data_IF_406029230573
#
_entry.id   IF_406029230573
#
_cell.length_a   1.000
_cell.length_b   1.000
_cell.length_c   1.000
_cell.angle_alpha   90.00
_cell.angle_beta   90.00
_cell.angle_gamma   90.00
#
_symmetry.space_group_name_H-M   'P 1'
#
loop_
_entity.id
_entity.type
_entity.pdbx_description
1 polymer ?
#
# COMPACT_ATOMS: atom_id res chain seq x y z
N UNK A 1 3.85 -10.16 12.00
CA UNK A 1 3.04 -9.34 11.68
C UNK A 1 3.88 -8.28 10.32
N UNK A 2 4.75 -7.42 10.44
CA UNK A 2 5.32 -6.70 9.50
C UNK A 2 6.72 -7.41 8.90
N UNK A 3 7.29 -8.41 9.48
CA UNK A 3 8.42 -8.91 8.43
C UNK A 3 7.91 -9.96 7.40
N UNK A 4 6.39 -10.93 7.93
CA UNK A 4 5.31 -11.66 6.47
C UNK A 4 5.13 -10.77 5.57
N UNK A 5 5.10 -9.70 6.06
CA UNK A 5 4.31 -8.62 5.45
C UNK A 5 5.19 -7.99 4.46
N UNK A 6 6.73 -7.89 4.49
CA UNK A 6 7.80 -7.68 4.22
C UNK A 6 8.25 -9.12 3.20
N UNK A 7 7.92 -9.73 3.32
CA UNK A 7 8.44 -11.32 2.62
C UNK A 7 7.39 -11.46 1.71
N UNK A 8 6.04 -10.99 1.64
CA UNK A 8 4.91 -11.16 1.08
C UNK A 8 4.84 -9.77 0.22
N UNK A 9 5.52 -8.83 -0.03
CA UNK A 9 5.49 -7.71 -0.29
C UNK A 9 6.99 -7.73 -1.50
N UNK A 10 8.10 -8.54 -1.03
CA UNK A 10 9.03 -9.15 -1.32
C UNK A 10 9.30 -10.37 -2.88
N UNK A 11 7.89 -11.12 -2.64
CA UNK A 11 7.35 -11.97 -3.50
C UNK A 11 6.38 -11.54 -4.43
N UNK A 12 5.78 -10.37 -4.15
CA UNK A 12 4.72 -9.68 -5.28
C UNK A 12 5.31 -8.43 -6.59
N UNK A 13 6.73 -8.32 -5.46
CA UNK A 13 7.49 -7.04 -6.55
C UNK A 13 8.43 -7.95 -7.03
N UNK A 14 8.74 -9.52 -6.77
CA UNK A 14 9.61 -10.51 -7.70
C UNK A 14 8.47 -10.60 -9.10
N UNK A 15 7.12 -11.33 -8.19
CA UNK A 15 6.22 -12.21 -9.33
C UNK A 15 5.81 -10.62 -10.50
N UNK A 16 5.67 -9.27 -9.81
CA UNK A 16 5.26 -8.45 -10.96
C UNK A 16 6.17 -8.26 -11.78
N UNK A 17 7.22 -7.86 -11.29
CA UNK A 17 8.90 -7.81 -12.48
C UNK A 17 8.94 -8.76 -13.62
N UNK A 18 8.70 -9.92 -12.84
CA UNK A 18 9.08 -11.23 -14.03
C UNK A 18 8.10 -11.13 -14.89
N UNK A 19 6.66 -10.70 -14.88
CA UNK A 19 5.35 -11.35 -15.92
C UNK A 19 5.06 -10.13 -16.03
N UNK A 20 5.80 -8.62 -15.64
CA UNK A 20 4.90 -7.44 -16.28
C UNK A 20 3.82 -7.13 -16.04
N UNK A 21 2.71 -7.29 -15.39
CA UNK A 21 1.77 -7.57 -14.34
C UNK A 21 1.72 -7.04 -13.16
N UNK A 22 0.42 -7.00 -12.57
CA UNK A 22 0.33 -6.56 -10.93
C UNK A 22 -0.07 -7.90 -10.53
N UNK A 23 0.81 -7.54 -9.49
CA UNK A 23 0.78 -8.86 -8.22
C UNK A 23 -0.26 -8.70 -7.10
N UNK A 24 -0.79 -9.42 -6.37
CA UNK A 24 -1.79 -9.31 -5.69
C UNK A 24 -1.93 -10.23 -4.62
N UNK A 25 -2.36 -9.68 -3.58
CA UNK A 25 -2.58 -10.72 -2.15
C UNK A 25 -3.76 -10.12 -1.66
N UNK A 26 -4.54 -11.14 -0.91
CA UNK A 26 -5.48 -11.04 0.22
C UNK A 26 -5.12 -10.91 1.87
N UNK A 27 -4.94 -10.26 2.68
CA UNK A 27 -4.35 -10.34 3.90
C UNK A 27 -5.91 -10.71 4.87
N UNK A 28 -5.48 -10.94 5.88
CA UNK A 28 -6.81 -10.82 6.98
C UNK A 28 -7.26 -9.81 7.11
N UNK A 29 -8.54 -9.72 7.49
CA UNK A 29 -9.31 -8.45 8.22
C UNK A 29 -10.14 -7.59 6.70
N UNK A 30 -9.97 -8.09 5.15
CA UNK A 30 -10.19 -7.88 4.30
C UNK A 30 -9.06 -6.73 3.59
N UNK A 31 -8.26 -6.69 4.27
CA UNK A 31 -6.98 -5.75 3.70
C UNK A 31 -6.61 -6.50 1.86
N UNK A 32 -5.95 -5.60 1.32
CA UNK A 32 -5.38 -6.18 -0.26
C UNK A 32 -4.11 -5.39 -0.02
N UNK A 33 -3.20 -5.93 -0.85
CA UNK A 33 -1.72 -5.68 -1.74
C UNK A 33 -1.79 -5.91 -2.84
N UNK A 34 -1.80 -4.80 -3.41
CA UNK A 34 -1.28 -4.82 -4.92
C UNK A 34 0.54 -4.50 -5.32
N UNK A 35 1.19 -4.53 -6.16
CA UNK A 35 2.23 -4.92 -6.41
C UNK A 35 2.17 -4.40 -8.31
N UNK A 36 2.16 -3.44 -8.34
CA UNK A 36 2.49 -2.93 -9.37
C UNK A 36 4.35 -2.24 -10.64
N UNK A 37 4.60 -3.31 -11.38
CA UNK A 37 5.88 -3.01 -11.44
C UNK A 37 6.33 -1.72 -12.62
N UNK A 38 6.89 -0.78 -12.06
CA UNK A 38 7.62 0.28 -12.97
C UNK A 38 8.72 -0.14 -13.46
N UNK A 39 9.30 0.75 -14.43
CA UNK A 39 10.44 1.05 -15.11
C UNK A 39 11.82 0.80 -14.22
N UNK A 40 11.17 1.94 -13.17
CA UNK A 40 12.88 1.96 -11.74
C UNK A 40 11.50 1.87 -10.46
N UNK A 41 11.67 0.68 -9.31
CA UNK A 41 10.81 0.27 -8.92
C UNK A 41 9.31 -0.36 -8.59
N UNK A 42 8.83 -0.35 -7.78
CA UNK A 42 7.34 -0.95 -8.22
C UNK A 42 6.26 0.62 -7.39
N UNK A 43 4.69 0.34 -7.75
CA UNK A 43 3.98 0.85 -7.42
C UNK A 43 3.38 -0.07 -6.12
N UNK A 44 3.33 0.80 -5.06
CA UNK A 44 2.80 -0.81 -4.02
C UNK A 44 1.27 -0.08 -3.50
N UNK A 45 0.32 -0.30 -3.38
CA UNK A 45 -1.11 -0.60 -2.77
C UNK A 45 -1.55 -1.38 -1.66
N UNK A 46 -2.06 -0.79 -0.89
CA UNK A 46 -2.55 -1.43 0.17
C UNK A 46 -3.83 -0.13 1.12
N UNK A 47 -5.04 -1.49 0.86
CA UNK A 47 -6.28 -1.16 0.99
C UNK A 47 -7.22 -2.18 1.32
N UNK A 48 -8.30 -1.93 1.65
CA UNK A 48 -9.36 -2.49 1.71
C UNK A 48 -10.92 -2.84 0.17
N UNK A 49 -11.61 -3.78 0.14
CA UNK A 49 -12.27 -4.46 -0.80
C UNK A 49 -13.36 -3.24 -0.57
N UNK A 50 -14.09 -3.12 -1.88
CA UNK A 50 -15.65 -2.22 -1.70
C UNK A 50 -16.04 -2.65 -0.62
N UNK A 51 -17.04 -1.97 0.10
CA UNK A 51 -17.87 -2.73 1.03
C UNK A 51 -17.28 -3.54 2.03
N UNK A 52 -16.26 -3.24 2.02
CA UNK A 52 -15.45 -4.40 3.25
C UNK A 52 -14.69 -3.06 4.16
N UNK A 53 -15.50 -2.87 5.58
CA UNK A 53 -14.68 -1.83 6.94
C UNK A 53 -15.93 -0.54 7.00
N UNK A 54 -15.36 -0.10 8.01
CA UNK A 54 -16.14 0.82 8.32
C UNK A 54 -16.24 2.31 7.21
N UNK A 55 -17.69 3.13 6.48
CA UNK A 55 -17.03 4.12 5.91
C UNK A 55 -15.91 4.98 6.30
N UNK A 56 -14.88 5.36 5.19
CA UNK A 56 -13.83 5.97 5.52
C UNK A 56 -13.63 6.91 4.99
N UNK A 57 -13.61 7.77 5.89
CA UNK A 57 -13.69 9.43 5.71
C UNK A 57 -12.45 9.81 4.80
N UNK A 58 -12.42 10.32 3.75
CA UNK A 58 -11.30 11.18 2.83
C UNK A 58 -10.98 12.35 4.07
N UNK A 59 -11.70 12.99 4.39
CA UNK A 59 -11.05 14.12 4.83
C UNK A 59 -10.48 13.74 6.22
N UNK A 60 -10.68 12.86 6.97
CA UNK A 60 -9.56 12.30 8.04
C UNK A 60 -8.24 12.18 7.29
N UNK A 61 -8.26 11.11 6.75
CA UNK A 61 -6.72 10.94 5.84
C UNK A 61 -6.33 11.61 5.42
N UNK A 62 -7.08 12.55 5.05
CA UNK A 62 -6.36 14.01 4.14
C UNK A 62 -5.80 14.56 5.42
N UNK A 63 -6.78 14.89 6.12
CA UNK A 63 -5.89 15.96 7.77
C UNK A 63 -5.02 15.08 8.46
N UNK A 64 -4.85 13.74 8.19
CA UNK A 64 -3.95 13.57 9.27
C UNK A 64 -2.41 12.93 8.41
N UNK A 65 -2.39 12.93 7.19
CA UNK A 65 -1.34 12.99 5.93
C UNK A 65 -0.85 14.64 5.78
N UNK A 66 -1.85 15.60 5.91
CA UNK A 66 -1.17 16.52 6.55
C UNK A 66 -0.73 17.31 7.40
N UNK A 67 -1.02 16.45 8.15
CA UNK A 67 -0.32 17.22 9.96
C UNK A 67 0.99 17.01 10.19
N UNK A 68 1.40 15.51 9.19
CA UNK A 68 2.92 15.03 9.18
C UNK A 68 3.10 14.89 8.06
N UNK A 69 3.15 15.59 6.92
CA UNK A 69 3.94 15.45 5.55
C UNK A 69 5.33 14.29 5.81
N UNK A 70 6.13 14.59 6.49
CA UNK A 70 7.03 13.99 6.20
C UNK A 70 7.42 12.71 6.63
N UNK A 71 6.77 12.07 7.46
CA UNK A 71 6.27 10.90 7.81
C UNK A 71 4.99 10.39 6.92
N UNK A 72 3.50 10.84 6.49
CA UNK A 72 2.71 10.12 6.01
C UNK A 72 2.67 10.51 4.28
N UNK A 73 3.35 11.98 4.46
CA UNK A 73 3.44 12.07 2.73
C UNK A 73 3.33 11.12 1.75
N UNK A 74 4.40 10.15 1.45
CA UNK A 74 4.40 9.21 0.95
C UNK A 74 3.70 8.40 0.32
N UNK A 75 3.07 8.00 0.96
CA UNK A 75 0.97 7.26 1.01
C UNK A 75 0.27 8.42 0.20
N UNK A 76 0.25 7.62 -0.95
CA UNK A 76 -1.30 8.48 -1.78
C UNK A 76 -2.26 7.93 -1.39
N UNK A 77 -3.59 8.77 -1.02
CA UNK A 77 -5.20 7.90 -1.02
C UNK A 77 -5.50 7.97 -2.81
N UNK A 78 -5.61 6.72 -3.11
CA UNK A 78 -6.22 6.49 -3.65
C UNK A 78 -7.97 5.83 -4.14
N UNK A 79 -8.96 6.10 -4.83
CA UNK A 79 -10.12 5.82 -5.12
C UNK A 79 -10.07 4.43 -6.49
N UNK A 80 -10.54 4.17 -6.17
CA UNK A 80 -10.40 3.01 -7.40
C UNK A 80 -12.16 2.79 -7.99
N UNK A 81 -12.39 2.39 -9.38
CA UNK A 81 -13.26 2.71 -9.74
C UNK A 81 -14.27 1.75 -9.11
N UNK A 82 -14.33 0.50 -8.48
CA UNK A 82 -15.06 -0.01 -8.07
C UNK A 82 -15.61 0.43 -6.20
N UNK A 83 -14.94 1.69 -6.00
CA UNK A 83 -15.17 2.61 -4.75
C UNK A 83 -14.60 1.66 -3.66
N UNK A 84 -13.45 1.33 -4.04
CA UNK A 84 -12.29 0.61 -3.07
C UNK A 84 -11.18 1.62 -2.97
N UNK A 85 -10.80 1.86 -1.43
CA UNK A 85 -9.93 2.33 -1.18
C UNK A 85 -8.58 2.05 -0.64
N UNK A 86 -7.73 2.58 -1.12
CA UNK A 86 -6.28 2.33 -1.22
C UNK A 86 -5.16 3.48 -0.85
N UNK A 87 -3.96 3.00 -0.34
CA UNK A 87 -3.21 3.72 -0.06
C UNK A 87 -1.98 3.16 -1.38
N UNK A 88 -1.44 4.28 -1.52
CA UNK A 88 -0.50 4.01 -2.88
C UNK A 88 0.84 4.60 -2.74
N UNK A 89 2.07 3.68 -2.61
CA UNK A 89 3.42 4.32 -2.45
C UNK A 89 4.34 3.56 -3.59
N UNK A 90 5.39 5.00 -4.08
CA UNK A 90 6.35 4.67 -5.03
C UNK A 90 7.15 3.89 -4.03
N UNK A 91 7.97 2.77 -4.48
CA UNK A 91 9.01 2.18 -3.71
C UNK A 91 10.00 2.11 -4.90
N UNK A 92 11.74 2.51 -4.51
CA UNK A 92 12.51 2.58 -5.38
C UNK A 92 13.26 1.00 -4.92
N UNK A 93 13.63 0.82 -6.38
CA UNK A 93 14.35 -0.33 -6.76
C UNK A 93 15.64 -1.01 -5.09
N UNK A 94 16.09 -0.03 -4.60
CA UNK A 94 16.53 -0.44 -3.33
C UNK A 94 15.00 -1.06 -2.32
N UNK A 95 14.21 -0.70 -2.46
CA UNK A 95 13.39 -1.22 -1.86
C UNK A 95 12.45 -2.24 -2.12
N UNK A 96 13.39 -2.96 -3.14
CA UNK A 96 12.11 -4.45 -3.33
C UNK A 96 12.50 -5.51 -2.30
N UNK A 97 13.22 -5.39 -1.62
CA UNK A 97 13.13 -6.35 -0.94
C UNK A 97 12.91 -5.92 0.30
N UNK A 98 11.38 -5.28 0.37
CA UNK A 98 11.03 -4.67 2.00
C UNK A 98 11.57 -3.17 2.07
N UNK A 99 10.59 -2.86 3.12
CA UNK A 99 9.84 -1.20 3.33
C UNK A 99 10.62 -1.51 5.10
N UNK A 100 10.65 -0.58 5.09
CA UNK A 100 11.37 -0.14 6.76
C UNK A 100 9.96 -0.01 7.37
N UNK A 101 10.27 -0.99 9.05
CA UNK A 101 8.83 -0.65 9.53
C UNK A 101 8.00 0.28 9.91
N UNK A 102 8.98 1.46 9.83
CA UNK A 102 8.49 2.88 10.10
C UNK A 102 7.21 3.03 8.81
N UNK A 103 7.26 2.44 7.32
CA UNK A 103 6.41 3.19 6.50
C UNK A 103 5.28 1.92 6.57
N UNK A 104 5.64 0.54 7.32
CA UNK A 104 4.39 0.13 7.39
C UNK A 104 3.36 0.55 8.60
N UNK A 105 4.16 0.97 9.15
CA UNK A 105 3.27 2.12 10.76
C UNK A 105 2.62 3.14 9.98
N UNK A 106 3.18 3.59 9.04
CA UNK A 106 2.39 4.53 8.60
C UNK A 106 1.25 4.31 7.47
N UNK A 107 1.47 3.70 6.76
CA UNK A 107 0.60 3.09 5.88
C UNK A 107 -1.18 2.52 6.98
N UNK A 108 -0.53 2.18 8.01
CA UNK A 108 -1.38 1.11 9.01
C UNK A 108 -2.26 2.82 9.93
N UNK A 109 -2.02 3.71 10.02
CA UNK A 109 -1.81 4.54 10.63
C UNK A 109 -2.98 5.55 9.75
N UNK A 110 -2.68 5.87 8.51
CA UNK A 110 -3.83 6.30 7.80
C UNK A 110 -5.12 6.11 7.30
N UNK A 111 -4.70 4.26 7.29
CA UNK A 111 -6.07 2.93 7.38
C UNK A 111 -6.71 3.28 7.76
N UNK A 112 -6.34 3.79 9.57
CA UNK A 112 -7.40 3.44 10.35
C UNK A 112 -8.11 4.82 10.55
#
# INVERSE_FOLDING_TARGET
MKEELNELYTQLAAQARLHGAVATAALAGGTRLFVYPLERGVLLALGVGAGEGPPRQAGILLRRRGADVRRLGAWLPALFADGSWYLVRRCADSEANGLDDHEWLAAEELLR
#
